data_IF_885015762395
#
_entry.id   IF_885015762395
#
_cell.length_a   1.000
_cell.length_b   1.000
_cell.length_c   1.000
_cell.angle_alpha   90.00
_cell.angle_beta   90.00
_cell.angle_gamma   90.00
#
_symmetry.space_group_name_H-M   'P 1'
#
loop_
_entity.id
_entity.type
_entity.pdbx_description
1 polymer ?
#
# COMPACT_ATOMS: atom_id res chain seq x y z
N UNK A 1 6.16 12.86 -21.29
CA UNK A 1 6.96 11.55 -21.19
C UNK A 1 6.07 11.45 -19.48
N UNK A 2 5.20 10.44 -19.89
CA UNK A 2 4.02 9.77 -18.73
C UNK A 2 4.85 9.38 -17.85
N UNK A 3 4.37 9.48 -16.49
CA UNK A 3 5.02 8.80 -15.43
C UNK A 3 4.62 7.80 -14.36
N UNK A 4 3.61 7.01 -15.23
CA UNK A 4 3.28 6.36 -14.91
C UNK A 4 3.46 5.09 -15.55
N UNK A 5 3.59 3.87 -15.28
CA UNK A 5 3.62 2.38 -16.47
C UNK A 5 3.17 1.35 -15.75
N UNK A 6 2.29 0.76 -16.32
CA UNK A 6 1.63 -0.38 -15.75
C UNK A 6 1.87 -1.28 -16.73
N UNK A 7 2.56 -2.52 -16.08
CA UNK A 7 3.25 -3.51 -16.78
C UNK A 7 2.48 -4.84 -16.75
N UNK A 8 1.12 -5.20 -17.55
CA UNK A 8 0.08 -6.43 -16.63
C UNK A 8 0.56 -7.48 -16.73
N UNK A 9 1.39 -7.89 -17.87
CA UNK A 9 2.13 -9.33 -17.96
C UNK A 9 2.77 -9.98 -16.68
N UNK A 10 3.61 -8.52 -15.83
CA UNK A 10 4.02 -8.78 -14.07
C UNK A 10 3.07 -8.47 -13.42
N UNK A 11 2.03 -8.02 -13.70
CA UNK A 11 1.23 -7.19 -12.84
C UNK A 11 1.78 -6.11 -12.15
N UNK A 12 3.13 -5.63 -12.27
CA UNK A 12 3.04 -4.41 -11.63
C UNK A 12 3.04 -2.67 -12.71
N UNK A 13 2.03 -2.26 -11.16
CA UNK A 13 2.51 -0.61 -11.66
C UNK A 13 3.59 0.15 -10.90
N UNK A 14 4.04 1.24 -12.12
CA UNK A 14 5.22 1.71 -11.19
C UNK A 14 4.69 3.45 -11.76
N UNK A 15 4.26 4.09 -10.56
CA UNK A 15 4.09 5.89 -11.01
C UNK A 15 5.76 6.37 -10.27
N UNK A 16 6.18 7.60 -11.20
CA UNK A 16 7.00 8.48 -10.60
C UNK A 16 6.29 10.00 -10.45
N UNK A 17 7.20 11.05 -9.44
CA UNK A 17 6.95 12.51 -9.50
C UNK A 17 7.61 12.64 -10.98
N UNK A 18 8.76 12.33 -11.23
CA UNK A 18 9.48 12.97 -12.49
C UNK A 18 10.77 11.97 -12.76
N UNK A 19 11.38 12.29 -13.90
CA UNK A 19 12.56 11.67 -14.19
C UNK A 19 13.53 12.04 -14.02
N UNK A 20 13.97 13.01 -13.13
CA UNK A 20 15.30 13.20 -12.81
C UNK A 20 15.62 12.11 -11.25
N UNK A 21 16.54 12.41 -10.99
CA UNK A 21 17.51 11.45 -10.00
C UNK A 21 16.79 10.83 -8.39
N UNK A 22 16.17 12.65 -8.33
CA UNK A 22 15.22 12.80 -7.00
C UNK A 22 13.90 12.53 -6.78
N UNK A 23 13.32 12.11 -8.38
CA UNK A 23 12.31 11.54 -8.50
C UNK A 23 11.57 10.09 -7.43
N UNK A 24 10.70 11.07 -6.95
CA UNK A 24 9.55 9.78 -5.71
C UNK A 24 9.34 8.60 -6.57
N UNK A 25 9.19 7.32 -6.61
CA UNK A 25 9.04 6.18 -7.23
C UNK A 25 7.71 5.51 -5.98
N UNK A 26 7.08 4.88 -6.93
CA UNK A 26 5.83 4.01 -6.23
C UNK A 26 5.62 3.00 -6.74
N UNK A 27 5.57 1.70 -6.04
CA UNK A 27 5.27 0.56 -7.05
C UNK A 27 4.01 -0.26 -6.28
N UNK A 28 2.74 -0.57 -6.97
CA UNK A 28 1.98 -1.48 -6.12
C UNK A 28 1.83 -2.63 -7.02
N UNK A 29 1.80 -4.32 -6.54
CA UNK A 29 2.07 -5.47 -7.28
C UNK A 29 0.53 -5.94 -7.61
N UNK A 30 0.00 -6.19 -8.36
CA UNK A 30 -1.33 -7.02 -8.42
C UNK A 30 -1.34 -7.66 -10.29
N UNK A 31 -1.04 -8.92 -9.92
CA UNK A 31 -1.48 -9.58 -11.50
C UNK A 31 -0.74 -10.99 -11.69
N UNK A 32 -0.30 -11.66 -12.70
CA UNK A 32 0.10 -13.16 -12.74
C UNK A 32 0.97 -13.40 -11.57
N UNK A 33 0.52 -14.26 -10.23
CA UNK A 33 1.50 -14.29 -9.57
C UNK A 33 1.58 -16.31 -10.14
N UNK A 34 2.75 -15.90 -11.16
CA UNK A 34 3.13 -17.56 -12.14
C UNK A 34 4.81 -17.62 -11.53
N UNK A 35 5.52 -18.45 -12.02
CA UNK A 35 6.50 -18.79 -11.60
C UNK A 35 6.90 -19.17 -10.42
N UNK A 36 8.30 -20.25 -10.11
CA UNK A 36 8.95 -20.62 -8.72
C UNK A 36 9.56 -19.34 -8.23
N UNK A 37 9.82 -18.10 -8.72
CA UNK A 37 10.88 -17.13 -8.19
C UNK A 37 9.63 -16.21 -7.50
N UNK A 38 8.37 -15.83 -7.93
CA UNK A 38 7.46 -15.06 -7.85
C UNK A 38 6.81 -15.52 -6.60
N UNK A 39 6.82 -14.25 -5.79
CA UNK A 39 6.69 -14.34 -4.45
C UNK A 39 4.83 -14.28 -4.09
N UNK A 40 4.69 -14.79 -2.88
CA UNK A 40 2.99 -14.15 -2.06
C UNK A 40 3.07 -12.56 -1.77
N UNK A 41 3.92 -11.75 -2.67
CA UNK A 41 3.71 -10.13 -2.79
C UNK A 41 2.30 -9.23 -4.15
N UNK A 42 1.36 -10.49 -4.03
CA UNK A 42 0.07 -9.61 -4.51
C UNK A 42 -0.33 -8.59 -3.68
N UNK A 43 -0.48 -7.27 -3.79
CA UNK A 43 -1.18 -6.16 -3.01
C UNK A 43 0.38 -5.35 -2.36
N UNK A 44 1.67 -5.73 -2.60
CA UNK A 44 2.84 -4.85 -2.32
C UNK A 44 2.87 -3.92 -2.71
N UNK A 45 3.14 -2.60 -1.87
CA UNK A 45 3.83 -1.76 -1.75
C UNK A 45 5.10 -1.04 -1.37
N UNK A 46 5.64 -0.68 -2.51
CA UNK A 46 6.85 -0.36 -2.16
C UNK A 46 6.91 1.41 -2.81
N UNK A 47 8.34 2.45 -1.89
CA UNK A 47 8.36 3.59 -2.04
C UNK A 47 10.11 4.49 -1.63
N UNK A 48 10.48 4.74 -2.81
CA UNK A 48 11.46 5.33 -3.04
C UNK A 48 11.82 6.59 -3.66
N UNK A 49 12.82 7.39 -2.48
CA UNK A 49 13.42 8.71 -3.07
C UNK A 49 14.61 8.48 -2.52
N UNK A 50 15.46 8.83 -3.06
CA UNK A 50 16.87 8.97 -2.98
C UNK A 50 17.33 7.50 -1.96
N UNK A 51 16.27 6.86 -1.76
CA UNK A 51 16.99 5.47 -1.11
C UNK A 51 15.24 4.58 -1.12
N UNK A 52 15.65 3.81 -0.36
CA UNK A 52 14.47 3.04 0.09
C UNK A 52 13.44 3.57 1.18
N UNK A 53 12.35 4.09 1.08
CA UNK A 53 11.61 4.09 2.55
C UNK A 53 10.57 3.19 3.02
N UNK A 54 10.10 2.30 1.92
CA UNK A 54 9.01 1.11 1.57
C UNK A 54 9.67 0.28 0.70
N UNK A 55 10.39 -0.92 0.73
CA UNK A 55 10.81 -1.66 0.51
C UNK A 55 10.40 -3.35 0.14
N UNK A 56 10.83 -4.01 -0.86
CA UNK A 56 10.51 -5.78 -0.45
C UNK A 56 11.47 -6.48 0.94
N UNK A 57 11.16 -6.73 1.86
CA UNK A 57 12.43 -6.90 2.42
C UNK A 57 13.16 -8.39 2.37
N UNK A 58 12.77 -8.87 0.53
CA UNK A 58 13.75 -9.93 0.38
C UNK A 58 15.21 -9.28 0.21
N UNK A 59 15.51 -8.04 -0.59
CA UNK A 59 16.67 -7.25 -0.26
C UNK A 59 17.77 -7.36 0.76
N UNK A 60 17.44 -7.67 2.08
CA UNK A 60 18.06 -8.12 3.68
C UNK A 60 17.98 -9.80 3.30
N UNK A 61 17.27 -10.14 2.73
CA UNK A 61 17.57 -11.98 3.00
C UNK A 61 18.92 -12.38 2.21
N UNK A 62 19.54 -13.39 2.74
CA UNK A 62 20.95 -13.71 2.58
C UNK A 62 20.69 -14.88 1.32
N UNK A 63 19.59 -15.61 1.60
CA UNK A 63 19.23 -16.73 0.45
C UNK A 63 18.44 -15.79 -1.07
N UNK A 64 17.72 -14.88 -0.94
CA UNK A 64 17.18 -13.49 -1.91
C UNK A 64 15.40 -15.00 -2.25
N UNK A 65 15.46 -15.74 -1.46
CA UNK A 65 14.09 -16.24 -1.56
C UNK A 65 13.12 -16.71 -0.79
N UNK A 66 13.20 -15.18 0.02
CA UNK A 66 11.68 -15.02 1.35
C UNK A 66 10.80 -14.79 0.45
N UNK A 67 9.77 -15.75 0.06
CA UNK A 67 8.78 -15.31 -0.52
C UNK A 67 7.34 -15.53 0.21
N UNK A 68 7.40 -15.44 1.57
CA UNK A 68 6.43 -15.13 2.70
C UNK A 68 5.54 -14.69 2.23
N UNK A 69 4.28 -14.19 2.73
CA UNK A 69 3.45 -12.97 2.57
C UNK A 69 4.16 -11.77 3.68
N UNK A 70 5.08 -12.42 4.66
CA UNK A 70 5.26 -11.90 6.18
C UNK A 70 6.48 -11.01 5.84
N UNK A 71 7.11 -10.99 4.32
CA UNK A 71 8.37 -10.58 3.77
C UNK A 71 7.99 -8.92 3.39
N UNK A 72 6.41 -8.86 2.88
CA UNK A 72 6.00 -7.70 1.66
C UNK A 72 5.52 -6.70 2.29
N UNK A 73 5.08 -5.65 1.35
CA UNK A 73 4.55 -4.34 2.23
C UNK A 73 2.78 -4.75 1.65
N UNK A 74 2.01 -5.54 2.66
CA UNK A 74 0.43 -6.03 1.84
C UNK A 74 -0.24 -6.16 3.57
N UNK A 75 -1.63 -6.20 2.83
CA UNK A 75 -2.40 -6.82 4.30
C UNK A 75 -2.34 -8.31 4.19
N UNK A 76 -1.62 -8.95 4.95
CA UNK A 76 -1.92 -10.38 5.67
C UNK A 76 -2.28 -10.90 6.12
N UNK A 77 -3.14 -11.83 6.42
CA UNK A 77 -4.28 -13.01 7.41
C UNK A 77 -3.52 -13.66 7.67
N UNK A 78 -3.68 -14.19 9.07
CA UNK A 78 -3.02 -15.27 9.66
C UNK A 78 -3.99 -15.99 10.37
N UNK A 79 -4.16 -17.43 10.11
CA UNK A 79 -5.53 -18.68 10.82
C UNK A 79 -4.72 -19.07 12.23
N UNK A 80 -4.42 -19.24 13.24
CA UNK A 80 -3.84 -20.22 14.62
C UNK A 80 -2.33 -19.40 14.41
N UNK A 81 -2.23 -18.56 14.49
CA UNK A 81 -0.54 -17.84 14.23
C UNK A 81 -0.19 -17.98 13.39
N UNK A 82 -0.96 -18.60 11.91
CA UNK A 82 0.32 -19.21 10.55
C UNK A 82 -0.45 -18.02 9.61
N UNK A 83 0.53 -17.56 8.69
CA UNK A 83 -0.33 -16.89 7.68
C UNK A 83 -0.51 -17.83 6.66
N UNK A 84 -1.73 -17.36 6.08
CA UNK A 84 -2.70 -17.64 5.28
C UNK A 84 -2.14 -17.57 3.57
N UNK A 85 -1.42 -18.25 3.00
CA UNK A 85 -0.35 -18.33 1.59
C UNK A 85 -1.27 -17.47 0.62
N UNK A 86 -0.40 -16.64 -0.02
CA UNK A 86 -1.04 -16.58 -1.65
C UNK A 86 -0.59 -17.91 -2.27
N UNK A 87 -1.56 -18.21 -3.53
CA UNK A 87 -1.12 -19.14 -3.86
C UNK A 87 -0.45 -19.00 -5.46
N UNK A 88 0.31 -19.68 -5.68
CA UNK A 88 1.28 -19.84 -7.42
C UNK A 88 0.15 -20.41 -8.26
N UNK A 89 0.31 -19.62 -9.71
CA UNK A 89 -0.45 -19.76 -10.68
C UNK A 89 -2.22 -19.72 -10.50
N UNK A 90 -2.09 -18.40 -9.94
CA UNK A 90 -3.02 -17.21 -9.63
C UNK A 90 -2.58 -15.93 -10.65
N UNK A 91 -4.05 -14.69 -10.92
CA UNK A 91 -3.87 -13.80 -11.63
C UNK A 91 -4.61 -12.85 -10.25
N UNK A 92 -4.19 -11.97 -9.74
CA UNK A 92 -4.89 -10.89 -9.09
C UNK A 92 -5.17 -9.90 -10.47
N UNK A 93 -5.59 -8.97 -10.11
CA UNK A 93 -6.32 -8.13 -11.04
C UNK A 93 -6.15 -6.39 -10.66
N UNK A 94 -5.34 -5.62 -11.78
CA UNK A 94 -5.67 -4.11 -11.84
C UNK A 94 -7.38 -4.15 -12.18
N UNK A 95 -8.28 -3.65 -11.40
CA UNK A 95 -9.69 -3.34 -11.17
C UNK A 95 -9.51 -1.75 -12.07
N UNK A 96 -8.79 -0.52 -11.22
CA UNK A 96 -8.58 0.46 -12.29
C UNK A 96 -7.59 1.23 -12.12
N UNK A 97 -7.18 1.84 -12.83
CA UNK A 97 -6.03 2.62 -13.25
C UNK A 97 -6.24 3.80 -13.98
N UNK A 98 -6.01 5.37 -13.28
CA UNK A 98 -6.20 6.67 -14.09
C UNK A 98 -4.94 7.23 -13.70
N UNK A 99 -5.09 8.67 -14.33
CA UNK A 99 -3.64 9.35 -14.23
C UNK A 99 -4.32 10.54 -13.98
N UNK A 100 -3.65 11.89 -13.67
CA UNK A 100 -4.35 13.15 -14.31
C UNK A 100 -2.70 14.18 -13.68
N UNK A 101 -3.61 15.64 -14.09
CA UNK A 101 -2.05 16.30 -13.87
C UNK A 101 -1.71 16.19 -12.11
N UNK A 102 -0.52 15.51 -11.72
CA UNK A 102 -0.16 15.54 -10.57
C UNK A 102 -0.49 13.85 -9.31
N UNK A 103 -1.59 13.84 -10.35
CA UNK A 103 -2.06 12.16 -9.31
C UNK A 103 -1.96 10.99 -10.30
N UNK A 104 -2.29 9.87 -9.70
CA UNK A 104 -2.25 8.56 -9.76
C UNK A 104 -3.02 7.71 -9.24
N UNK A 105 -4.14 7.27 -9.16
CA UNK A 105 -5.24 6.13 -8.65
C UNK A 105 -4.97 4.94 -9.75
N UNK A 106 -4.98 3.74 -8.62
CA UNK A 106 -4.70 2.22 -9.05
C UNK A 106 -5.78 2.01 -8.18
N UNK A 107 -6.73 0.74 -8.49
CA UNK A 107 -7.19 -0.01 -7.62
C UNK A 107 -7.13 -1.58 -7.91
N UNK A 108 -7.02 -2.64 -7.23
CA UNK A 108 -6.51 -4.42 -7.21
C UNK A 108 -7.51 -5.42 -6.53
N UNK A 109 -8.30 -5.61 -7.39
CA UNK A 109 -8.35 -6.88 -6.50
C UNK A 109 -7.34 -7.95 -6.27
N UNK A 110 -7.44 -8.48 -5.11
CA UNK A 110 -6.23 -9.75 -4.95
C UNK A 110 -6.83 -10.77 -4.43
N UNK A 111 -8.01 -11.04 -3.94
CA UNK A 111 -8.90 -12.15 -3.80
C UNK A 111 -8.31 -13.44 -4.52
N UNK A 112 -8.32 -13.48 -5.92
CA UNK A 112 -8.13 -14.54 -6.60
C UNK A 112 -6.70 -15.01 -5.88
N UNK A 113 -5.80 -14.39 -5.34
CA UNK A 113 -4.38 -14.78 -5.13
C UNK A 113 -4.63 -15.89 -3.98
N UNK A 114 -5.49 -16.01 -3.35
CA UNK A 114 -5.70 -16.87 -2.03
C UNK A 114 -6.68 -18.24 -2.42
N UNK A 115 -6.67 -18.02 -4.30
CA UNK A 115 -7.53 -19.22 -4.72
C UNK A 115 -9.10 -19.63 -3.94
N UNK A 116 -9.56 -18.97 -3.51
CA UNK A 116 -10.98 -19.61 -2.83
C UNK A 116 -11.18 -19.66 -1.31
N UNK A 117 -9.88 -19.58 -0.74
CA UNK A 117 -9.49 -19.79 0.52
C UNK A 117 -10.55 -19.36 1.65
N UNK A 118 -11.17 -20.62 1.97
CA UNK A 118 -12.53 -19.93 2.42
C UNK A 118 -12.82 -19.20 3.91
N UNK A 119 -11.51 -18.69 4.59
CA UNK A 119 -11.34 -18.06 5.79
C UNK A 119 -11.11 -15.97 5.19
N UNK A 120 -11.32 -16.16 3.82
CA UNK A 120 -10.69 -15.02 2.91
C UNK A 120 -11.86 -14.67 2.10
N UNK A 121 -12.43 -13.89 2.35
CA UNK A 121 -13.44 -13.41 1.57
C UNK A 121 -13.85 -11.50 0.95
N UNK A 122 -12.76 -10.91 1.06
CA UNK A 122 -11.91 -10.00 0.50
C UNK A 122 -10.79 -9.56 0.87
N UNK A 123 -10.39 -9.49 -0.46
CA UNK A 123 -8.98 -8.56 -0.24
C UNK A 123 -8.47 -7.72 -1.52
N UNK A 124 -8.65 -6.16 -1.00
CA UNK A 124 -8.58 -5.44 -2.27
C UNK A 124 -7.98 -4.12 -1.95
N UNK A 125 -7.38 -3.45 -2.72
CA UNK A 125 -6.17 -2.31 -2.29
C UNK A 125 -6.68 -0.88 -3.25
N UNK A 126 -6.52 0.14 -2.74
CA UNK A 126 -6.62 1.01 -3.65
C UNK A 126 -5.58 2.36 -3.48
N UNK A 127 -4.58 2.73 -4.11
CA UNK A 127 -4.06 3.85 -4.16
C UNK A 127 -3.83 4.98 -4.97
N UNK A 128 -4.31 6.11 -3.94
CA UNK A 128 -4.12 7.26 -4.81
C UNK A 128 -2.40 8.41 -4.80
N UNK A 129 -1.64 8.19 -5.50
CA UNK A 129 -0.71 8.83 -5.29
C UNK A 129 -0.69 10.47 -5.93
N UNK A 130 -0.32 11.07 -5.01
CA UNK A 130 -0.33 12.48 -5.19
C UNK A 130 1.31 13.09 -5.05
N UNK A 131 1.83 13.27 -6.49
CA UNK A 131 2.78 13.91 -6.75
C UNK A 131 3.25 14.99 -6.30
N UNK A 132 4.47 15.43 -5.43
CA UNK A 132 5.47 14.65 -5.84
C UNK A 132 5.56 13.17 -4.60
N UNK A 133 5.04 13.12 -3.09
CA UNK A 133 5.94 12.82 -2.30
C UNK A 133 4.34 12.52 -1.39
N UNK A 134 3.05 12.11 -1.49
CA UNK A 134 2.24 11.57 -0.56
C UNK A 134 1.46 10.18 -1.73
N UNK A 135 1.58 9.35 -0.62
CA UNK A 135 0.81 8.11 -1.27
C UNK A 135 -0.51 7.97 -0.27
N UNK A 136 -1.81 7.85 -0.84
CA UNK A 136 -3.16 7.71 0.25
C UNK A 136 -3.75 5.97 0.01
N UNK A 137 -3.22 4.90 0.51
CA UNK A 137 -3.44 3.46 0.79
C UNK A 137 -5.41 3.28 1.53
N UNK A 138 -6.19 2.81 0.78
CA UNK A 138 -7.26 2.11 1.19
C UNK A 138 -7.37 1.04 1.02
N UNK A 139 -7.23 0.49 2.09
CA UNK A 139 -7.85 -1.67 1.75
C UNK A 139 -9.19 -1.86 2.66
N UNK A 140 -9.63 -2.67 1.82
CA UNK A 140 -10.94 -3.50 2.28
C UNK A 140 -10.39 -4.78 2.37
N UNK A 141 -10.82 -5.52 3.46
CA UNK A 141 -9.93 -6.80 3.69
C UNK A 141 -11.43 -7.43 4.66
N UNK A 142 -11.80 -8.97 4.22
CA UNK A 142 -12.67 -9.46 4.94
C UNK A 142 -12.62 -10.76 5.22
N UNK A 143 -12.26 -11.21 6.81
CA UNK A 143 -11.68 -12.43 6.89
C UNK A 143 -12.56 -13.13 8.33
N UNK A 144 -12.24 -14.31 7.97
CA UNK A 144 -13.08 -15.28 8.99
C UNK A 144 -13.14 -14.90 10.80
N UNK A 145 -13.94 -14.57 11.42
CA UNK A 145 -13.70 -14.30 12.77
C UNK A 145 -12.59 -15.74 12.96
N UNK A 146 -12.11 -14.91 14.73
CA UNK A 146 -10.93 -16.07 14.91
C UNK A 146 -9.74 -16.29 13.75
N UNK A 147 -9.46 -15.42 13.11
CA UNK A 147 -8.35 -14.77 12.19
C UNK A 147 -7.98 -13.82 12.42
N UNK A 148 -6.47 -13.15 12.29
CA UNK A 148 -6.06 -11.58 12.66
C UNK A 148 -5.65 -11.24 10.87
N UNK A 149 -5.85 -9.98 11.25
CA UNK A 149 -5.06 -9.65 10.17
C UNK A 149 -4.37 -8.03 10.15
N UNK A 150 -3.23 -8.38 9.66
CA UNK A 150 -2.25 -7.31 9.32
C UNK A 150 -2.06 -6.49 8.53
N UNK A 151 -2.34 -5.35 8.42
CA UNK A 151 -1.53 -4.29 7.53
C UNK A 151 0.27 -3.89 7.57
N UNK A 152 0.72 -4.20 6.89
CA UNK A 152 2.33 -4.17 6.65
C UNK A 152 3.00 -3.44 6.11
N UNK A 153 4.51 -2.71 6.80
CA UNK A 153 4.91 -2.32 5.47
C UNK A 153 6.51 -2.52 6.26
N UNK A 154 7.16 -3.57 4.97
CA UNK A 154 8.31 -3.28 5.10
C UNK A 154 9.04 -1.98 5.00
N UNK A 155 10.71 -1.99 5.63
CA UNK A 155 11.22 -0.59 5.47
C UNK A 155 12.70 -0.84 6.47
N UNK A 156 13.50 -0.37 5.56
CA UNK A 156 15.24 -0.39 6.08
C UNK A 156 15.87 -0.05 7.01
N UNK A 157 14.72 0.97 8.28
CA UNK A 157 14.96 1.12 9.11
C UNK A 157 14.30 1.23 10.41
N UNK A 158 14.38 0.82 11.72
CA UNK A 158 13.28 1.04 12.51
C UNK A 158 12.24 1.92 12.82
N UNK A 159 10.88 1.71 12.46
CA UNK A 159 9.76 2.97 12.44
C UNK A 159 10.18 3.44 13.93
N UNK A 160 10.23 4.60 14.09
CA UNK A 160 9.74 5.22 15.26
C UNK A 160 8.10 5.42 15.50
N UNK A 161 7.61 4.97 16.58
CA UNK A 161 6.27 5.28 16.42
C UNK A 161 5.46 6.27 17.27
N UNK A 162 4.65 7.26 16.93
CA UNK A 162 3.77 8.27 18.37
C UNK A 162 2.46 8.20 18.10
N UNK A 163 2.03 7.12 18.65
CA UNK A 163 -0.02 6.91 18.29
C UNK A 163 -0.16 6.73 17.18
N UNK A 164 -0.62 7.21 16.42
CA UNK A 164 -1.38 6.90 15.03
C UNK A 164 -0.38 6.90 14.36
N UNK A 165 1.12 7.24 14.59
CA UNK A 165 1.99 7.72 13.50
C UNK A 165 3.21 6.94 13.22
N UNK A 166 3.49 6.43 12.31
CA UNK A 166 5.20 6.39 12.33
C UNK A 166 5.90 6.71 11.58
N UNK A 167 7.32 6.62 11.67
CA UNK A 167 8.44 7.50 10.96
C UNK A 167 9.70 6.66 10.87
N UNK A 168 9.79 6.89 9.68
CA UNK A 168 10.67 6.20 9.03
C UNK A 168 11.67 6.85 8.50
N UNK A 169 13.35 6.76 8.74
CA UNK A 169 14.09 7.72 8.50
C UNK A 169 15.34 7.49 7.88
N UNK A 170 15.48 7.36 5.82
CA UNK A 170 15.95 6.68 5.55
C UNK A 170 16.80 7.84 4.68
N UNK A 171 18.22 7.89 3.56
CA UNK A 171 18.48 7.91 3.18
C UNK A 171 18.50 9.99 3.23
N UNK A 172 18.36 10.78 4.24
CA UNK A 172 17.77 12.11 4.26
C UNK A 172 16.47 12.29 4.34
N UNK A 173 16.11 11.80 4.32
CA UNK A 173 14.17 11.35 3.68
C UNK A 173 13.46 11.08 5.25
N UNK A 174 12.16 11.25 5.37
CA UNK A 174 11.39 10.64 5.87
C UNK A 174 10.07 10.56 5.62
N UNK A 175 9.43 8.98 6.04
CA UNK A 175 8.30 8.97 5.02
C UNK A 175 7.94 8.71 6.58
N UNK A 176 6.40 9.36 6.46
CA UNK A 176 5.66 9.36 7.91
C UNK A 176 4.01 8.69 7.57
N UNK A 177 4.28 7.13 7.75
CA UNK A 177 2.84 6.64 7.98
C UNK A 177 1.69 7.05 8.50
N UNK A 178 0.81 7.55 8.58
CA UNK A 178 -0.58 8.24 9.49
C UNK A 178 -1.74 7.28 9.13
N UNK A 179 -2.05 6.23 10.47
CA UNK A 179 -3.40 5.68 10.63
C UNK A 179 -4.35 6.63 10.52
N UNK A 180 -5.45 6.72 9.48
CA UNK A 180 -7.09 7.28 9.63
C UNK A 180 -7.83 6.15 10.06
N UNK A 181 -8.18 4.93 9.60
CA UNK A 181 -8.52 3.99 9.62
C UNK A 181 -7.80 2.43 9.96
N UNK A 182 -8.26 1.70 10.81
CA UNK A 182 -8.77 1.83 12.10
C UNK A 182 -8.70 2.68 13.10
N UNK A 183 -9.85 3.87 13.50
CA UNK A 183 -9.04 5.20 14.54
C UNK A 183 -8.64 4.56 15.60
N UNK A 184 -8.15 3.32 16.16
CA UNK A 184 -7.29 3.02 17.35
C UNK A 184 -6.87 1.12 16.46
N UNK A 185 -5.82 0.93 17.28
CA UNK A 185 -4.91 -0.34 17.26
C UNK A 185 -3.46 0.29 17.45
N UNK A 186 -2.97 -1.53 18.03
CA UNK A 186 -1.58 -1.46 18.16
C UNK A 186 -0.52 -1.18 16.53
N UNK A 187 0.08 -0.21 16.63
CA UNK A 187 1.45 -0.29 15.97
C UNK A 187 2.68 -0.55 16.30
N UNK A 188 2.92 -1.94 16.08
CA UNK A 188 4.73 -2.32 16.12
C UNK A 188 5.65 -2.69 15.45
N UNK A 189 7.03 -2.67 15.66
CA UNK A 189 7.76 -3.11 14.99
C UNK A 189 8.19 -4.46 14.92
N UNK A 190 8.58 -4.68 13.73
CA UNK A 190 9.59 -6.43 13.73
C UNK A 190 10.73 -6.30 13.11
N UNK A 191 11.76 -6.52 13.98
CA UNK A 191 13.33 -6.39 13.30
C UNK A 191 13.21 -7.51 12.31
N UNK A 192 13.33 -8.09 10.80
CA UNK A 192 13.68 -8.96 10.55
C UNK A 192 14.86 -10.14 10.56
N UNK A 193 15.85 -9.64 11.30
CA UNK A 193 16.60 -9.96 11.70
C UNK A 193 16.96 -10.59 12.39
N UNK A 194 16.03 -10.77 13.08
CA UNK A 194 15.57 -11.77 14.22
C UNK A 194 14.98 -13.03 13.99
N UNK A 195 15.17 -13.24 12.57
CA UNK A 195 15.28 -14.20 12.04
C UNK A 195 16.44 -14.95 11.35
N UNK A 196 16.90 -16.19 10.95
CA UNK A 196 17.94 -16.65 10.51
C UNK A 196 18.56 -16.34 9.30
N UNK A 197 17.72 -15.76 7.81
CA UNK A 197 17.96 -15.36 6.83
C UNK A 197 18.14 -13.80 6.61
N UNK A 198 17.88 -13.44 7.34
CA UNK A 198 17.62 -11.63 7.39
C UNK A 198 19.14 -11.12 7.71
N UNK A 199 19.82 -10.31 7.12
CA UNK A 199 20.76 -9.29 7.93
C UNK A 199 20.81 -8.36 8.30
N UNK A 200 18.86 -7.49 8.07
CA UNK A 200 18.77 -6.12 8.33
C UNK A 200 17.42 -6.07 8.03
N UNK A 201 17.08 -5.07 8.06
CA UNK A 201 15.67 -4.67 7.58
C UNK A 201 14.83 -4.82 8.74
N UNK A 202 13.15 -3.97 8.54
CA UNK A 202 11.85 -3.82 9.95
C UNK A 202 11.01 -3.83 9.21
N UNK A 203 9.88 -4.39 9.88
CA UNK A 203 8.54 -4.07 9.23
C UNK A 203 7.88 -3.43 10.05
N UNK A 204 6.74 -2.77 9.84
CA UNK A 204 6.26 -1.84 10.20
C UNK A 204 4.70 -2.99 10.67
N UNK A 205 4.40 -3.16 11.72
CA UNK A 205 2.92 -4.16 11.78
C UNK A 205 1.56 -3.16 12.41
N UNK A 206 0.65 -3.28 12.10
CA UNK A 206 -0.90 -3.24 12.50
C UNK A 206 -1.97 -3.71 12.26
N UNK A 207 -2.03 -4.81 13.63
CA UNK A 207 -2.59 -6.07 13.74
C UNK A 207 -3.92 -5.88 14.56
N UNK A 208 -5.23 -6.35 13.84
CA UNK A 208 -6.52 -5.96 14.34
C UNK A 208 -7.17 -8.13 14.38
N UNK A 209 -8.06 -8.14 14.92
CA UNK A 209 -8.77 -9.38 15.00
C UNK A 209 -9.26 -9.20 12.95
N UNK A 210 -9.86 -10.72 12.80
CA UNK A 210 -10.46 -11.01 11.64
C UNK A 210 -11.80 -10.25 11.65
N UNK A 211 -12.35 -10.40 10.70
CA UNK A 211 -13.70 -9.31 10.53
C UNK A 211 -13.37 -8.72 8.92
N UNK A 212 -14.71 -7.63 9.06
CA UNK A 212 -14.44 -6.49 7.66
C UNK A 212 -13.65 -5.27 8.55
N UNK A 213 -13.32 -5.16 7.64
CA UNK A 213 -11.80 -4.07 8.10
C UNK A 213 -11.47 -3.27 7.20
N UNK A 214 -11.51 -2.11 7.16
CA UNK A 214 -10.80 -0.84 6.47
C UNK A 214 -10.12 0.04 7.07
N UNK A 215 -8.66 -0.27 5.99
CA UNK A 215 -7.36 0.31 6.55
C UNK A 215 -7.25 1.38 5.39
N UNK A 216 -7.52 2.86 6.49
CA UNK A 216 -6.97 3.87 5.52
C UNK A 216 -5.49 4.54 5.63
N UNK A 217 -4.50 4.79 5.11
CA UNK A 217 -3.26 5.51 5.66
C UNK A 217 -2.47 6.43 4.82
N UNK A 218 -2.26 7.41 5.34
CA UNK A 218 -1.50 7.91 4.38
C UNK A 218 0.06 8.76 4.79
N UNK A 219 0.50 7.93 3.59
CA UNK A 219 2.20 7.93 3.31
C UNK A 219 2.45 8.94 2.84
N UNK A 220 3.46 10.22 3.93
CA UNK A 220 3.96 11.31 3.73
C UNK A 220 5.60 11.75 3.27
N UNK A 221 6.03 11.74 2.66
CA UNK A 221 7.49 12.02 2.66
C UNK A 221 7.52 13.55 3.08
N UNK A 222 8.46 13.65 3.77
CA UNK A 222 9.20 14.90 4.76
C UNK A 222 8.12 15.39 5.34
N UNK A 223 7.92 16.81 4.65
CA UNK A 223 6.60 17.55 5.28
C UNK A 223 5.39 17.90 4.58
N UNK A 224 5.45 17.01 3.15
CA UNK A 224 4.81 16.80 1.77
C UNK A 224 3.50 17.01 2.27
N UNK A 225 2.78 16.76 2.79
CA UNK A 225 1.67 16.80 3.74
C UNK A 225 1.55 17.67 5.52
N UNK A 226 0.97 18.84 5.40
CA UNK A 226 1.09 19.69 6.71
C UNK A 226 0.12 19.37 7.71
N UNK A 227 -1.23 18.86 6.85
CA UNK A 227 -2.23 18.72 7.69
C UNK A 227 -2.73 17.35 7.23
N UNK A 228 -3.21 15.93 8.16
CA UNK A 228 -3.83 15.37 7.66
C UNK A 228 -4.87 14.87 8.77
N UNK A 229 -6.05 14.92 8.04
CA UNK A 229 -7.44 14.49 9.07
C UNK A 229 -8.53 13.63 8.06
N UNK A 230 -9.22 13.03 8.96
CA UNK A 230 -10.05 12.02 8.47
C UNK A 230 -11.53 13.13 7.25
N UNK A 231 -12.37 12.32 6.44
CA UNK A 231 -12.87 13.37 6.15
C UNK A 231 -13.97 11.77 5.21
N UNK A 232 -14.87 12.71 4.71
CA UNK A 232 -16.35 11.90 3.79
C UNK A 232 -17.13 11.38 5.23
N UNK A 233 -17.80 10.55 4.90
CA UNK A 233 -19.09 9.90 5.71
C UNK A 233 -18.70 8.29 5.84
N UNK A 234 -19.41 7.76 6.93
CA UNK A 234 -19.48 6.13 6.97
C UNK A 234 -19.31 5.18 5.41
N UNK A 235 -20.00 6.10 4.78
CA UNK A 235 -20.44 4.74 3.15
C UNK A 235 -18.95 5.79 1.91
N UNK A 236 -18.49 6.71 2.35
CA UNK A 236 -17.24 7.37 1.73
C UNK A 236 -15.65 7.65 2.47
N UNK A 237 -15.85 6.93 3.37
CA UNK A 237 -13.98 7.23 4.26
C UNK A 237 -13.00 8.07 3.70
N UNK A 238 -12.73 8.56 4.00
CA UNK A 238 -10.99 9.41 3.38
C UNK A 238 -10.21 10.13 4.49
N UNK A 239 -9.70 11.02 3.44
CA UNK A 239 -9.06 12.05 4.09
C UNK A 239 -8.57 13.71 3.38
N UNK A 240 -9.10 14.27 4.17
CA UNK A 240 -8.59 15.71 3.73
C UNK A 240 -6.94 16.15 4.03
N UNK A 241 -5.68 16.47 3.57
CA UNK A 241 -4.51 17.36 3.55
C UNK A 241 -4.36 18.57 2.80
N UNK A 242 -3.39 19.03 4.07
CA UNK A 242 -3.29 20.46 3.16
C UNK A 242 -1.84 19.76 2.53
N UNK A 243 -1.35 20.41 1.50
CA UNK A 243 -0.14 19.78 0.72
C UNK A 243 1.35 21.06 1.00
N UNK A 244 2.28 20.73 1.13
CA UNK A 244 3.32 22.07 1.35
C UNK A 244 2.75 22.96 -0.09
N UNK A 245 2.68 22.71 -0.82
CA UNK A 245 2.49 23.56 -1.69
C UNK A 245 1.00 24.65 -1.82
N UNK A 246 0.68 24.27 -0.67
CA UNK A 246 -0.53 25.29 -0.39
C UNK A 246 -2.02 24.59 -1.00
N UNK A 247 -1.72 23.27 -1.68
CA UNK A 247 -3.07 22.64 -2.04
C UNK A 247 -3.95 22.48 -1.35
N UNK A 248 -5.27 21.85 -1.11
CA UNK A 248 -5.74 20.99 -0.15
C UNK A 248 -6.74 20.07 -1.16
N UNK A 249 -6.26 18.60 -0.81
CA UNK A 249 -6.69 17.43 -1.64
C UNK A 249 -7.88 16.68 -0.40
N UNK A 250 -8.36 16.33 -0.95
CA UNK A 250 -9.78 15.52 -0.42
C UNK A 250 -9.87 14.25 -1.39
N UNK A 251 -9.57 13.30 -0.61
CA UNK A 251 -9.68 11.73 -1.34
C UNK A 251 -10.88 10.97 -0.40
N UNK A 252 -11.73 10.57 -1.35
CA UNK A 252 -12.87 9.79 -0.43
C UNK A 252 -12.68 8.19 -1.22
N UNK A 253 -12.90 6.99 -0.92
CA UNK A 253 -13.05 5.67 -0.81
C UNK A 253 -14.52 5.41 -0.78
N UNK A 254 -15.47 4.54 -1.84
CA UNK A 254 -16.39 3.70 -1.49
C UNK A 254 -16.33 2.75 -0.72
N UNK A 255 -17.08 2.52 0.98
CA UNK A 255 -16.77 1.67 1.78
C UNK A 255 -16.50 -0.14 1.04
N UNK A 256 -17.61 -0.02 0.47
CA UNK A 256 -17.64 -1.53 0.10
C UNK A 256 -17.74 -1.89 -1.73
N UNK A 257 -17.64 -1.45 -2.29
CA UNK A 257 -17.21 -1.12 -3.91
C UNK A 257 -16.04 -0.50 -4.01
N UNK A 258 -14.85 -0.94 -5.19
CA UNK A 258 -14.26 0.24 -5.38
C UNK A 258 -14.60 1.70 -6.33
N UNK A 259 -13.55 2.09 -5.96
CA UNK A 259 -13.59 4.06 -6.69
C UNK A 259 -13.88 4.58 -5.43
N UNK A 260 -14.39 6.00 -5.58
CA UNK A 260 -14.74 7.07 -4.74
C UNK A 260 -14.44 8.45 -5.58
N UNK A 261 -13.85 9.76 -4.81
CA UNK A 261 -13.92 10.88 -5.52
C UNK A 261 -12.14 11.63 -4.99
N UNK A 262 -11.33 12.06 -6.21
CA UNK A 262 -10.63 12.95 -5.85
C UNK A 262 -10.63 14.24 -5.72
N UNK A 263 -10.56 15.12 -4.94
CA UNK A 263 -10.92 16.81 -5.19
C UNK A 263 -9.59 17.59 -5.05
N UNK A 264 -8.64 18.16 -6.49
CA UNK A 264 -7.86 19.32 -5.57
C UNK A 264 -8.67 20.14 -5.91
N UNK A 265 -7.73 21.32 -4.78
CA UNK A 265 -8.46 22.89 -4.99
C UNK A 265 -9.64 23.01 -5.52
N UNK A 266 -10.57 21.81 -4.99
CA UNK A 266 -12.41 22.40 -5.74
C UNK A 266 -12.64 21.64 -6.78
N UNK A 267 -11.66 20.88 -7.53
CA UNK A 267 -11.81 20.30 -8.80
C UNK A 267 -11.93 18.77 -8.29
N UNK A 268 -13.04 18.01 -8.51
CA UNK A 268 -13.51 16.42 -8.17
C UNK A 268 -13.60 15.99 -9.53
N UNK A 269 -12.74 15.03 -9.47
CA UNK A 269 -12.55 13.95 -10.11
C UNK A 269 -13.21 12.67 -9.25
N UNK A 270 -13.80 11.98 -10.55
CA UNK A 270 -14.53 10.42 -9.92
C UNK A 270 -13.34 9.26 -10.19
N UNK A 271 -13.01 8.36 -9.28
CA UNK A 271 -12.40 7.56 -9.15
C UNK A 271 -13.42 6.59 -9.72
N UNK A 272 -13.41 6.03 -10.69
CA UNK A 272 -13.61 4.59 -11.64
C UNK A 272 -13.07 3.77 -11.97
N UNK A 273 -13.75 2.76 -11.97
CA UNK A 273 -13.08 1.45 -12.63
C UNK A 273 -12.88 1.44 -14.26
N UNK A 274 -11.62 0.53 -14.39
CA UNK A 274 -11.56 0.64 -15.75
C UNK A 274 -9.65 1.42 -15.97
N UNK A 275 -8.77 0.78 -16.51
CA UNK A 275 -7.34 0.85 -16.57
C UNK A 275 -7.58 1.42 -18.05
N UNK A 276 -6.94 2.99 -17.71
CA UNK A 276 -7.13 3.99 -19.02
C UNK A 276 -5.66 4.15 -19.53
N UNK A 277 -5.82 3.73 -20.61
CA UNK A 277 -4.42 3.58 -21.47
C UNK A 277 -3.80 4.72 -21.61
N UNK A 278 -2.46 4.35 -21.23
CA UNK A 278 -1.05 5.27 -20.52
C UNK A 278 -1.12 5.47 -21.76
N UNK A 279 -0.78 6.66 -22.60
CA UNK A 279 0.30 7.58 -23.35
C UNK A 279 1.71 6.66 -23.27
N UNK A 280 2.18 6.17 -24.48
CA UNK A 280 3.73 5.79 -23.86
C UNK A 280 4.32 6.95 -24.27
#
# INVERSE_FOLDING_TARGET
LNTTHHVPGIGQIYTRSGWDTHATWVNLTAGPYTESHAHQDQGSLMIYKDGWLAYDANIDSKSGLMQATNAHGLVRVDSAGTAIKQIASTTSRVHALATGPGWTYAATDLLPAYKNHASIQKMQREMVYLAPDVVVVYDRVQSTAGTTQTWQLATPTQPAISGGTATISNAGHQLKVTRLAPSAGPLSTYSFASTADYTGGWRLDETVAGGDQRYLHVLAIDNAATTIATAGDPMHPGTTLMLSNGKTVTVTFNRDTFGGTLTIDGVTTQLVAGVTPLAE
#
